data_IF_520090542993
#
_entry.id   IF_520090542993
#
_cell.length_a   1.000
_cell.length_b   1.000
_cell.length_c   1.000
_cell.angle_alpha   90.00
_cell.angle_beta   90.00
_cell.angle_gamma   90.00
#
_symmetry.space_group_name_H-M   'P 1'
#
loop_
_entity.id
_entity.type
_entity.pdbx_description
1 polymer ?
#
# COMPACT_ATOMS: atom_id res chain seq x y z
N UNK A 1 12.68 17.43 6.98
CA UNK A 1 13.97 17.79 6.64
C UNK A 1 14.58 16.22 5.89
N UNK A 2 14.49 14.67 6.42
CA UNK A 2 15.15 14.21 5.23
C UNK A 2 14.24 13.43 3.75
N UNK A 3 12.86 13.81 3.78
CA UNK A 3 12.25 13.68 2.81
C UNK A 3 12.93 14.75 1.66
N UNK A 4 13.03 15.75 1.89
CA UNK A 4 13.35 16.94 1.17
C UNK A 4 15.28 16.51 0.61
N UNK A 5 16.04 15.86 1.59
CA UNK A 5 17.59 15.79 1.15
C UNK A 5 17.10 14.31 0.28
N UNK A 6 16.55 12.98 0.55
CA UNK A 6 16.31 12.14 -0.57
C UNK A 6 15.69 12.47 -1.98
N UNK A 7 15.18 13.50 -1.76
CA UNK A 7 14.87 13.99 -3.56
C UNK A 7 15.94 14.79 -4.03
N UNK A 8 16.17 15.23 -3.36
CA UNK A 8 17.78 16.00 -3.84
C UNK A 8 18.57 14.82 -4.77
N UNK A 9 19.13 14.03 -3.36
CA UNK A 9 20.10 13.29 -4.04
C UNK A 9 19.65 12.27 -4.95
N UNK A 10 18.18 12.13 -4.86
CA UNK A 10 17.62 10.89 -6.48
C UNK A 10 17.43 11.86 -7.53
N UNK A 11 17.50 13.37 -7.61
CA UNK A 11 17.74 13.94 -8.52
C UNK A 11 19.32 14.45 -9.15
N UNK A 12 19.80 14.37 -8.54
CA UNK A 12 21.75 14.53 -8.39
C UNK A 12 21.82 12.98 -9.05
N UNK A 13 21.41 11.52 -8.94
CA UNK A 13 21.86 10.26 -8.85
C UNK A 13 21.19 10.43 -10.62
N UNK A 14 19.70 10.80 -10.88
CA UNK A 14 19.26 10.92 -12.16
C UNK A 14 20.28 11.70 -12.97
N UNK A 15 20.84 12.75 -12.98
CA UNK A 15 21.66 13.46 -13.77
C UNK A 15 22.92 13.43 -14.05
N UNK A 16 23.46 12.17 -13.14
CA UNK A 16 24.66 11.69 -13.31
C UNK A 16 24.75 10.12 -13.73
N UNK A 17 23.33 9.64 -14.73
CA UNK A 17 23.29 8.50 -14.98
C UNK A 17 23.00 7.46 -14.50
N UNK A 18 22.92 7.82 -12.63
CA UNK A 18 23.13 6.66 -12.19
C UNK A 18 21.75 5.83 -12.16
N UNK A 19 20.72 6.03 -12.51
CA UNK A 19 19.43 4.91 -13.23
C UNK A 19 19.60 4.25 -14.20
N UNK A 20 20.65 4.88 -15.02
CA UNK A 20 21.04 4.18 -16.17
C UNK A 20 22.12 2.91 -16.02
N UNK A 21 23.07 3.34 -14.80
CA UNK A 21 23.53 2.15 -14.56
C UNK A 21 23.35 1.35 -13.62
N UNK A 22 22.00 1.89 -12.03
CA UNK A 22 21.39 1.15 -11.88
C UNK A 22 20.69 -0.09 -12.77
N UNK A 23 20.36 0.50 -13.79
CA UNK A 23 19.13 -0.46 -14.95
C UNK A 23 20.13 -1.62 -15.64
N UNK A 24 21.58 -1.29 -15.86
CA UNK A 24 22.39 -2.07 -16.33
C UNK A 24 22.97 -3.22 -15.41
N UNK A 25 23.48 -2.72 -13.98
CA UNK A 25 23.20 -3.84 -13.45
C UNK A 25 22.70 -4.98 -12.49
N UNK A 26 21.14 -4.61 -13.06
CA UNK A 26 20.05 -4.92 -12.84
C UNK A 26 19.45 -6.00 -14.19
N UNK A 27 20.65 -6.02 -15.38
CA UNK A 27 19.41 -6.56 -16.08
C UNK A 27 20.14 -8.22 -15.87
N UNK A 28 18.42 -8.93 -16.29
CA UNK A 28 18.14 -10.37 -16.39
C UNK A 28 17.98 -10.55 -14.69
N UNK A 29 17.41 -9.67 -14.08
CA UNK A 29 16.36 -9.42 -13.02
C UNK A 29 15.07 -9.21 -13.16
N UNK A 30 13.87 -9.69 -12.46
CA UNK A 30 12.73 -9.47 -12.18
C UNK A 30 12.41 -8.69 -11.21
N UNK A 31 11.59 -7.58 -11.88
CA UNK A 31 11.34 -6.67 -10.75
C UNK A 31 9.98 -7.05 -10.44
N UNK A 32 9.66 -6.99 -9.03
CA UNK A 32 8.42 -7.35 -8.31
C UNK A 32 7.78 -5.96 -7.75
N UNK A 33 6.64 -5.45 -8.05
CA UNK A 33 6.12 -4.49 -7.89
C UNK A 33 4.97 -4.36 -6.71
N UNK A 34 4.99 -4.49 -5.42
CA UNK A 34 4.13 -4.84 -4.50
C UNK A 34 3.25 -3.72 -4.64
N UNK A 35 2.14 -4.00 -4.58
CA UNK A 35 0.44 -2.71 -3.73
C UNK A 35 -0.23 -3.45 -3.26
N UNK A 36 -0.89 -2.69 -2.79
CA UNK A 36 -1.74 -3.11 -1.42
C UNK A 36 -2.96 -2.41 -1.63
N UNK A 37 -3.70 -1.62 -0.57
CA UNK A 37 -4.84 -0.42 -1.16
C UNK A 37 -4.58 0.60 -1.54
N UNK A 38 -5.80 0.95 -1.85
CA UNK A 38 -6.24 2.22 -2.76
C UNK A 38 -6.91 3.16 -1.78
N UNK A 39 -6.75 4.82 -1.88
CA UNK A 39 -7.32 5.53 -1.03
C UNK A 39 -8.65 5.73 -1.99
N UNK A 40 -10.01 6.03 -1.01
CA UNK A 40 -11.04 6.54 -1.29
C UNK A 40 -11.20 7.94 -1.30
N UNK A 41 -10.42 8.18 -0.35
CA UNK A 41 -10.18 9.70 0.57
C UNK A 41 -8.82 10.14 0.99
N UNK A 42 -8.65 10.16 1.88
CA UNK A 42 -7.58 10.83 2.42
C UNK A 42 -6.74 9.87 3.08
N UNK A 43 -6.83 8.35 2.83
CA UNK A 43 -6.17 7.31 3.40
C UNK A 43 -4.71 7.09 3.23
N UNK A 44 -4.03 7.39 2.25
CA UNK A 44 -3.06 7.47 1.54
C UNK A 44 -2.08 8.58 2.06
N UNK A 45 -2.92 9.56 3.00
CA UNK A 45 -2.31 10.88 3.95
C UNK A 45 -1.97 10.16 5.48
N UNK A 46 -2.67 9.18 5.69
CA UNK A 46 -2.74 8.51 6.90
C UNK A 46 -1.67 7.29 6.91
N UNK A 47 -1.67 6.53 5.98
CA UNK A 47 -0.98 5.25 5.13
C UNK A 47 -0.58 5.68 4.13
N UNK A 48 0.69 6.55 3.86
CA UNK A 48 1.35 6.07 2.08
C UNK A 48 1.40 4.89 1.72
N UNK A 49 2.31 4.47 2.81
CA UNK A 49 2.78 3.02 2.27
C UNK A 49 1.78 1.77 1.63
N UNK A 50 0.68 2.11 2.71
CA UNK A 50 -0.51 0.79 2.42
C UNK A 50 -1.44 1.80 1.27
N UNK A 51 -1.69 2.65 1.45
CA UNK A 51 -2.78 3.56 0.82
C UNK A 51 -1.87 4.02 -0.49
N UNK A 52 -2.62 4.18 -1.48
CA UNK A 52 -1.80 4.54 -2.96
C UNK A 52 -3.01 5.39 -3.36
N UNK A 53 -2.90 6.66 -4.08
CA UNK A 53 -4.11 7.09 -5.29
C UNK A 53 -4.16 6.29 -6.61
N UNK A 54 -5.22 6.36 -6.69
CA UNK A 54 -5.94 5.44 -7.78
C UNK A 54 -5.28 5.76 -9.25
N UNK A 55 -5.60 7.71 -9.15
CA UNK A 55 -4.53 7.92 -10.49
C UNK A 55 -3.35 8.24 -10.45
N UNK A 56 -2.56 7.45 -9.15
CA UNK A 56 -1.24 7.37 -9.20
C UNK A 56 -0.73 5.97 -9.76
N UNK A 57 -1.24 5.12 -9.69
CA UNK A 57 -1.74 3.92 -10.02
C UNK A 57 -1.70 3.98 -11.39
N UNK A 58 -2.75 4.32 -11.92
CA UNK A 58 -3.23 4.52 -13.27
C UNK A 58 -2.01 5.05 -14.13
N UNK A 59 -1.82 6.26 -13.90
CA UNK A 59 -0.49 6.42 -14.58
C UNK A 59 0.66 5.96 -14.32
N UNK A 60 0.83 4.91 -13.71
CA UNK A 60 2.32 4.00 -13.47
C UNK A 60 1.70 2.79 -14.62
N UNK A 61 0.69 2.36 -14.57
CA UNK A 61 0.22 1.34 -15.25
C UNK A 61 0.53 2.06 -16.40
N UNK A 62 -0.35 3.12 -16.83
CA UNK A 62 0.32 3.67 -18.11
C UNK A 62 1.87 3.91 -18.65
N UNK A 63 2.73 4.51 -17.86
CA UNK A 63 4.04 4.17 -17.81
C UNK A 63 4.66 2.49 -18.02
N UNK A 64 4.10 2.00 -17.63
CA UNK A 64 4.95 0.71 -17.32
C UNK A 64 4.24 -0.04 -19.14
N UNK A 65 3.45 0.37 -19.98
CA UNK A 65 2.33 0.40 -20.76
C UNK A 65 3.59 0.42 -22.14
N UNK A 66 4.45 1.88 -21.77
CA UNK A 66 4.91 2.72 -22.80
C UNK A 66 6.29 2.33 -22.41
N UNK A 67 7.00 1.57 -21.81
CA UNK A 67 8.25 1.22 -21.30
C UNK A 67 8.67 0.40 -21.53
N UNK A 68 10.52 -0.49 -22.06
CA UNK A 68 11.10 -1.38 -22.58
C UNK A 68 10.24 -2.89 -21.77
N UNK A 69 9.71 -2.66 -20.52
CA UNK A 69 9.48 -3.24 -19.59
C UNK A 69 8.32 -4.23 -20.29
N UNK A 70 8.55 -5.64 -19.76
CA UNK A 70 7.14 -6.77 -20.09
C UNK A 70 7.04 -7.03 -18.85
N UNK A 71 5.23 -7.14 -18.73
CA UNK A 71 4.63 -7.21 -17.54
C UNK A 71 4.46 -9.23 -17.86
N UNK A 72 4.56 -9.67 -17.09
CA UNK A 72 4.57 -11.04 -17.09
C UNK A 72 4.15 -11.68 -15.77
N UNK A 73 3.13 -12.62 -15.82
CA UNK A 73 2.57 -12.89 -14.92
C UNK A 73 3.74 -13.78 -13.46
N UNK A 74 3.23 -13.95 -12.36
CA UNK A 74 4.17 -14.34 -11.14
C UNK A 74 4.99 -15.97 -12.07
N UNK A 75 4.17 -16.78 -12.62
CA UNK A 75 4.75 -18.25 -12.83
C UNK A 75 5.74 -17.86 -14.24
N UNK A 76 4.82 -17.00 -15.19
CA UNK A 76 6.22 -16.53 -16.45
C UNK A 76 7.48 -16.73 -15.81
N UNK A 77 7.84 -15.59 -14.73
CA UNK A 77 8.77 -14.71 -14.62
C UNK A 77 9.38 -15.83 -13.34
N UNK A 78 9.20 -16.94 -12.63
CA UNK A 78 9.65 -17.93 -12.06
C UNK A 78 10.16 -18.95 -12.77
N UNK A 79 9.22 -19.06 -14.13
CA UNK A 79 9.93 -20.24 -15.11
C UNK A 79 10.69 -20.00 -15.90
N UNK A 80 10.76 -18.68 -16.22
CA UNK A 80 11.70 -17.91 -17.51
C UNK A 80 12.65 -16.69 -16.72
N UNK A 81 13.62 -17.76 -15.77
CA UNK A 81 14.58 -16.66 -14.79
C UNK A 81 15.35 -16.23 -15.98
N UNK A 82 16.26 -15.10 -15.87
CA UNK A 82 17.01 -14.40 -16.91
C UNK A 82 16.55 -13.46 -17.91
N UNK A 83 15.19 -13.59 -18.15
CA UNK A 83 14.77 -12.49 -19.25
C UNK A 83 15.05 -11.65 -18.83
N UNK A 84 15.62 -10.57 -19.23
CA UNK A 84 15.81 -9.09 -19.42
C UNK A 84 14.43 -8.36 -19.42
N UNK A 85 14.49 -7.41 -18.46
CA UNK A 85 13.63 -5.94 -18.28
C UNK A 85 11.89 -6.95 -17.66
N UNK A 86 12.22 -7.44 -16.91
CA UNK A 86 10.45 -8.66 -16.72
C UNK A 86 10.31 -7.47 -15.13
N UNK A 87 8.91 -7.44 -15.14
CA UNK A 87 7.79 -6.86 -14.21
C UNK A 87 6.84 -7.64 -14.10
N UNK A 88 6.52 -8.20 -12.81
CA UNK A 88 5.81 -8.64 -12.00
C UNK A 88 4.73 -7.77 -10.95
N UNK A 89 3.62 -7.66 -11.59
CA UNK A 89 2.90 -6.97 -10.30
C UNK A 89 2.06 -7.88 -9.23
N UNK A 90 2.00 -7.54 -8.17
CA UNK A 90 1.62 -8.06 -7.01
C UNK A 90 0.58 -7.40 -6.27
N UNK A 91 -0.53 -7.58 -5.52
CA UNK A 91 -1.58 -6.79 -5.18
C UNK A 91 -1.63 -7.69 -4.00
N UNK A 92 -1.61 -7.44 -2.40
CA UNK A 92 -1.82 -8.01 -0.74
C UNK A 92 -2.84 -7.76 -0.21
N UNK A 93 -3.16 -8.45 0.64
CA UNK A 93 -4.62 -8.09 1.53
C UNK A 93 -5.78 -8.54 0.89
N UNK A 94 -6.15 -7.71 -0.42
CA UNK A 94 -7.23 -8.09 -1.40
C UNK A 94 -8.64 -7.25 -0.36
N UNK A 95 -8.01 -6.02 -0.77
CA UNK A 95 -8.47 -5.06 -0.47
C UNK A 95 -9.98 -4.30 -1.38
N UNK A 96 -11.21 -4.37 -0.72
CA UNK A 96 -12.36 -4.01 -1.69
C UNK A 96 -11.56 -2.71 -2.39
N UNK A 97 -10.84 -1.85 -2.13
CA UNK A 97 -10.44 -0.55 -3.03
C UNK A 97 -9.80 -1.20 -4.09
N UNK A 98 -9.09 -2.20 -4.38
CA UNK A 98 -8.52 -2.84 -5.63
C UNK A 98 -9.61 -3.00 -6.93
N UNK A 99 -10.79 -3.62 -6.46
CA UNK A 99 -11.71 -4.09 -7.54
C UNK A 99 -12.47 -2.88 -7.74
N UNK A 100 -12.88 -1.79 -6.89
CA UNK A 100 -13.65 -0.46 -6.61
C UNK A 100 -13.38 -0.10 -7.65
N UNK A 101 -12.07 0.83 -6.91
CA UNK A 101 -11.26 2.10 -7.63
C UNK A 101 -10.30 1.75 -9.01
N UNK A 102 -9.83 0.40 -9.14
CA UNK A 102 -8.59 0.36 -10.43
C UNK A 102 -8.66 -0.89 -11.07
N UNK A 103 -9.99 -1.96 -10.27
CA UNK A 103 -10.24 -2.63 -11.73
C UNK A 103 -10.18 -2.49 -13.05
N UNK A 104 -11.03 -1.51 -13.26
CA UNK A 104 -11.20 -1.19 -14.72
C UNK A 104 -9.63 -0.74 -15.17
N UNK A 105 -9.07 -0.05 -14.62
CA UNK A 105 -7.54 0.50 -15.04
C UNK A 105 -6.59 -1.13 -15.51
N UNK A 106 -6.49 -1.73 -14.36
CA UNK A 106 -6.18 -3.17 -14.53
C UNK A 106 -6.55 -3.91 -15.84
N UNK A 107 -7.68 -3.84 -16.00
CA UNK A 107 -8.64 -4.70 -17.34
C UNK A 107 -8.33 -3.96 -18.37
N UNK A 108 -7.96 -2.64 -18.79
CA UNK A 108 -8.05 -1.85 -19.97
C UNK A 108 -6.65 -2.29 -20.93
N UNK A 109 -5.17 -2.17 -19.37
CA UNK A 109 -4.00 -2.64 -19.69
C UNK A 109 -3.72 -4.62 -19.89
N UNK A 110 -4.33 -4.81 -19.58
CA UNK A 110 -4.77 -6.55 -19.40
C UNK A 110 -3.32 -6.76 -19.45
N UNK A 111 -2.95 -6.26 -18.22
CA UNK A 111 -1.36 -6.89 -17.46
C UNK A 111 -1.73 -8.35 -16.58
N UNK A 112 -0.87 -9.47 -16.33
CA UNK A 112 -1.37 -9.99 -15.57
C UNK A 112 -1.07 -9.80 -14.60
N UNK A 113 -1.57 -9.72 -13.73
CA UNK A 113 -1.52 -9.54 -11.81
C UNK A 113 -1.54 -11.02 -10.67
N UNK A 114 -0.99 -10.68 -9.95
CA UNK A 114 -1.09 -11.45 -9.26
C UNK A 114 -1.95 -10.92 -7.43
N UNK A 115 -3.15 -11.35 -7.31
CA UNK A 115 -4.04 -11.15 -6.21
C UNK A 115 -3.53 -11.77 -5.13
N UNK A 116 -2.82 -11.74 -3.82
CA UNK A 116 -3.24 -12.45 -2.53
C UNK A 116 -3.84 -11.98 -1.68
N UNK A 117 -4.69 -12.86 -1.33
CA UNK A 117 -5.95 -12.28 -0.19
C UNK A 117 -5.73 -12.99 0.82
N UNK A 118 -5.85 -12.47 2.28
CA UNK A 118 -6.17 -12.70 3.45
C UNK A 118 -7.73 -13.57 3.73
N UNK A 119 -7.45 -14.84 3.82
CA UNK A 119 -8.93 -15.59 3.74
C UNK A 119 -9.82 -15.28 4.96
N UNK A 120 -8.92 -14.79 6.28
CA UNK A 120 -10.00 -14.82 7.37
C UNK A 120 -10.48 -13.77 7.02
N UNK A 121 -10.51 -12.44 6.24
CA UNK A 121 -11.66 -11.02 6.07
C UNK A 121 -12.42 -11.98 4.78
N UNK A 122 -11.85 -12.78 4.41
CA UNK A 122 -12.88 -13.06 3.46
C UNK A 122 -14.00 -13.95 3.79
N UNK A 123 -13.82 -14.67 4.75
CA UNK A 123 -14.59 -15.52 5.28
C UNK A 123 -15.41 -14.71 6.44
N UNK A 124 -14.64 -14.24 7.30
CA UNK A 124 -15.45 -12.86 8.46
C UNK A 124 -16.40 -11.44 7.80
N UNK A 125 -15.84 -11.62 6.26
CA UNK A 125 -16.57 -10.05 5.90
C UNK A 125 -16.73 -8.95 6.57
N UNK A 126 -15.13 -9.15 8.10
CA UNK A 126 -15.43 -7.79 8.45
C UNK A 126 -14.18 -6.60 8.21
N UNK A 127 -14.09 -5.49 8.85
CA UNK A 127 -12.88 -4.67 8.44
C UNK A 127 -11.51 -5.41 9.17
N UNK A 128 -10.68 -4.33 8.67
CA UNK A 128 -9.26 -4.72 9.22
C UNK A 128 -9.37 -3.51 10.65
N UNK A 129 -9.36 -4.39 11.43
CA UNK A 129 -9.92 -3.54 12.80
C UNK A 129 -9.02 -2.77 12.96
N UNK A 130 -8.01 -3.08 13.27
CA UNK A 130 -6.86 -2.13 13.78
C UNK A 130 -6.31 -1.18 12.90
N UNK A 131 -6.60 -1.18 11.54
CA UNK A 131 -6.37 -0.25 10.05
C UNK A 131 -7.40 0.79 10.63
N UNK A 132 -8.58 0.16 10.46
CA UNK A 132 -9.77 0.97 10.73
C UNK A 132 -9.70 1.99 11.94
N UNK A 133 -9.59 1.65 13.17
CA UNK A 133 -8.99 2.11 14.27
C UNK A 133 -8.23 3.46 14.29
N UNK A 134 -6.98 2.95 13.67
CA UNK A 134 -6.09 3.94 13.65
C UNK A 134 -6.44 4.64 12.41
N UNK A 135 -6.79 5.09 11.55
CA UNK A 135 -7.53 5.98 10.72
C UNK A 135 -8.33 6.56 11.58
N UNK A 136 -9.92 6.19 12.47
CA UNK A 136 -10.54 7.26 12.81
C UNK A 136 -9.73 7.79 13.93
N UNK A 137 -8.75 7.42 14.64
CA UNK A 137 -8.22 7.74 15.76
C UNK A 137 -7.71 8.88 14.82
N UNK A 138 -6.78 8.75 14.13
CA UNK A 138 -6.04 9.85 13.13
C UNK A 138 -6.70 10.79 12.47
N UNK A 139 -8.00 10.89 12.29
CA UNK A 139 -8.59 12.09 11.92
C UNK A 139 -9.34 12.28 13.24
N UNK A 140 -9.90 11.63 14.79
CA UNK A 140 -10.08 12.07 15.96
C UNK A 140 -8.84 12.64 16.51
N UNK A 141 -7.69 13.55 15.49
CA UNK A 141 -6.69 13.89 16.15
C UNK A 141 -6.90 15.21 17.00
N UNK A 142 -6.18 15.71 18.55
CA UNK A 142 -6.26 16.49 19.20
C UNK A 142 -8.25 16.59 19.64
N UNK A 143 -8.76 15.27 19.55
CA UNK A 143 -10.07 15.44 20.21
C UNK A 143 -10.23 14.16 21.77
N UNK A 144 -11.20 14.22 21.95
CA UNK A 144 -11.15 13.52 23.09
C UNK A 144 -12.32 12.19 23.03
N UNK A 145 -12.07 11.05 23.34
CA UNK A 145 -12.28 9.68 23.32
C UNK A 145 -12.77 9.08 24.49
N UNK A 146 -14.18 8.89 24.81
CA UNK A 146 -14.97 8.52 25.78
C UNK A 146 -15.09 6.54 25.54
N UNK A 147 -14.75 5.67 26.07
CA UNK A 147 -14.83 4.05 25.93
C UNK A 147 -15.84 4.18 27.20
N UNK A 148 -16.44 3.50 26.50
CA UNK A 148 -17.90 2.82 27.40
C UNK A 148 -17.14 1.76 28.42
N UNK A 149 -17.71 1.68 29.44
CA UNK A 149 -17.71 0.69 30.20
C UNK A 149 -17.82 -1.15 30.18
N UNK A 150 -18.93 -0.75 28.73
CA UNK A 150 -19.16 -2.49 28.45
C UNK A 150 -18.07 -2.65 27.45
N UNK A 151 -17.00 -2.03 27.08
CA UNK A 151 -16.14 -2.09 26.21
C UNK A 151 -14.77 -2.30 26.79
N UNK A 152 -14.73 -1.39 27.80
CA UNK A 152 -13.25 -1.46 28.62
C UNK A 152 -13.51 -1.30 30.22
N UNK A 153 -13.64 -2.31 31.06
CA UNK A 153 -13.80 -2.31 32.60
C UNK A 153 -13.32 -0.78 33.44
N UNK A 154 -14.39 -0.30 33.75
CA UNK A 154 -13.96 0.89 34.69
C UNK A 154 -13.87 2.29 33.28
N UNK A 155 -14.07 1.55 32.22
CA UNK A 155 -14.11 3.18 31.44
C UNK A 155 -12.86 3.80 30.88
N UNK A 156 -12.67 4.49 29.51
CA UNK A 156 -11.74 5.07 29.70
C UNK A 156 -11.96 7.02 28.85
N UNK A 157 -10.94 7.27 28.93
CA UNK A 157 -10.92 8.94 28.39
C UNK A 157 -9.35 8.83 27.87
N UNK A 158 -9.58 9.04 26.78
CA UNK A 158 -8.20 9.26 26.00
C UNK A 158 -8.19 11.22 25.21
N UNK A 159 -7.24 11.20 25.49
CA UNK A 159 -6.87 12.65 24.67
C UNK A 159 -6.17 12.54 23.19
N UNK A 160 -6.95 12.16 22.31
CA UNK A 160 -5.96 11.45 21.04
C UNK A 160 -5.02 12.66 20.39
N UNK A 161 -4.02 11.51 20.57
CA UNK A 161 -2.08 12.55 19.95
C UNK A 161 -1.92 11.63 19.20
N UNK A 162 -0.86 12.30 18.50
CA UNK A 162 -0.08 11.43 17.22
C UNK A 162 0.80 10.25 18.00
N UNK A 163 1.03 10.90 19.18
CA UNK A 163 1.98 10.04 20.44
C UNK A 163 1.16 8.79 20.49
N UNK A 164 -0.01 8.93 20.76
CA UNK A 164 -0.61 7.75 21.92
C UNK A 164 -1.62 7.35 21.10
N UNK A 165 -1.67 7.29 19.70
CA UNK A 165 -2.51 6.54 18.39
C UNK A 165 -2.42 5.24 19.12
N UNK A 166 -1.35 4.64 19.12
CA UNK A 166 -1.26 3.49 18.19
C UNK A 166 -1.13 2.97 19.83
N UNK A 167 -0.82 3.59 20.78
CA UNK A 167 -1.02 2.36 21.89
C UNK A 167 -2.57 2.30 22.85
N UNK A 168 -3.67 3.22 22.06
CA UNK A 168 -5.03 3.34 22.00
C UNK A 168 -5.52 2.13 21.29
N UNK A 169 -4.72 1.94 20.41
CA UNK A 169 -5.41 1.26 18.99
C UNK A 169 -5.53 -0.30 19.29
N UNK A 170 -3.67 -0.33 19.97
CA UNK A 170 -3.51 -1.85 20.71
C UNK A 170 -4.53 -2.43 22.12
N UNK A 171 -4.81 -1.04 23.01
CA UNK A 171 -5.86 -1.31 23.64
C UNK A 171 -6.81 -2.16 23.45
N UNK A 172 -7.65 -0.92 22.84
CA UNK A 172 -9.04 -1.44 21.42
C UNK A 172 -9.29 -2.84 21.01
N UNK A 173 -8.32 -2.86 20.46
CA UNK A 173 -8.24 -4.17 19.71
C UNK A 173 -8.03 -5.78 20.58
N UNK A 174 -7.26 -5.23 21.57
CA UNK A 174 -7.12 -6.78 22.92
C UNK A 174 -8.79 -6.75 23.16
N UNK A 175 -9.52 -5.78 23.37
CA UNK A 175 -10.93 -5.97 23.59
C UNK A 175 -12.10 -6.51 22.79
N UNK A 176 -11.54 -6.37 21.64
CA UNK A 176 -12.48 -6.59 20.35
C UNK A 176 -12.55 -8.55 20.18
N UNK A 177 -11.21 -8.99 20.26
CA UNK A 177 -10.53 -10.03 19.43
C UNK A 177 -11.37 -10.92 21.02
#
# INVERSE_FOLDING_TARGET
MFKAIKIVILFIIKWLGGFWLFRCLNRGKTCVLCYHGFAYKDEYLFRPKLFMRPESFAKRLDWLARSPYKIVSLTEAINHRHKNNQVVLTMDDGWASTKELVGDCIAIHNFPLTLYITSYYVEKQGAVINVALAYILWQANGKTLVVDDKLIPSGKTYVISTKNQRLIVNELCQQID
#
